data_IF_035349062805
#
_entry.id   IF_035349062805
#
_cell.length_a   1.000
_cell.length_b   1.000
_cell.length_c   1.000
_cell.angle_alpha   90.00
_cell.angle_beta   90.00
_cell.angle_gamma   90.00
#
_symmetry.space_group_name_H-M   'P 1'
#
loop_
_entity.id
_entity.type
_entity.pdbx_description
1 polymer ?
#
# COMPACT_ATOMS: atom_id res chain seq x y z
N UNK A 1 -28.33 -28.07 22.75
CA UNK A 1 -27.89 -26.88 23.46
C UNK A 1 -27.60 -26.48 24.79
N UNK A 2 -28.58 -27.34 25.80
CA UNK A 2 -28.39 -27.76 27.20
C UNK A 2 -27.13 -28.65 27.89
N UNK A 3 -26.66 -29.83 27.14
CA UNK A 3 -25.62 -30.71 26.62
C UNK A 3 -24.11 -30.17 26.74
N UNK A 4 -23.70 -29.42 25.99
CA UNK A 4 -22.87 -28.15 25.81
C UNK A 4 -22.36 -27.57 27.05
N UNK A 5 -23.06 -26.95 27.98
CA UNK A 5 -23.22 -25.87 28.65
C UNK A 5 -22.11 -26.58 29.99
N UNK A 6 -22.28 -28.01 30.21
CA UNK A 6 -22.16 -28.50 31.05
C UNK A 6 -20.65 -29.09 30.91
N UNK A 7 -20.05 -29.35 30.14
CA UNK A 7 -18.51 -29.88 29.14
C UNK A 7 -17.55 -28.94 29.19
N UNK A 8 -17.74 -27.51 29.65
CA UNK A 8 -16.66 -26.86 29.99
C UNK A 8 -15.79 -26.86 31.53
N UNK A 9 -14.56 -27.22 31.52
CA UNK A 9 -13.70 -27.42 33.02
C UNK A 9 -13.22 -25.69 33.44
N UNK A 10 -13.25 -24.78 32.04
CA UNK A 10 -12.62 -23.87 32.27
C UNK A 10 -11.17 -23.60 32.41
N UNK A 11 -10.67 -24.54 31.89
CA UNK A 11 -9.09 -24.55 31.76
C UNK A 11 -8.32 -24.62 30.72
N UNK A 12 -9.10 -24.17 29.34
CA UNK A 12 -8.71 -24.06 28.33
C UNK A 12 -8.80 -22.49 28.15
N UNK A 13 -7.36 -22.16 27.57
CA UNK A 13 -7.20 -20.59 26.89
C UNK A 13 -7.83 -20.66 25.48
N UNK A 14 -8.06 -19.52 24.89
CA UNK A 14 -8.62 -19.39 23.51
C UNK A 14 -7.90 -18.00 22.77
N UNK A 15 -6.76 -18.24 21.99
CA UNK A 15 -5.97 -17.15 21.74
C UNK A 15 -7.19 -16.38 20.66
N UNK A 16 -7.38 -14.86 20.63
CA UNK A 16 -8.13 -14.19 19.84
C UNK A 16 -6.99 -12.75 19.88
N UNK A 17 -7.09 -12.76 18.23
CA UNK A 17 -6.62 -11.32 17.69
C UNK A 17 -7.27 -10.39 18.68
N UNK A 18 -6.55 -9.09 19.36
CA UNK A 18 -7.23 -7.85 19.26
C UNK A 18 -8.07 -7.17 18.55
N UNK A 19 -8.24 -7.27 17.36
CA UNK A 19 -8.89 -6.78 16.46
C UNK A 19 -10.21 -7.62 16.16
N UNK A 20 -10.37 -8.65 16.94
CA UNK A 20 -11.71 -9.73 17.27
C UNK A 20 -12.93 -8.42 16.89
N UNK A 21 -14.02 -9.09 16.71
CA UNK A 21 -15.39 -8.21 16.86
C UNK A 21 -16.08 -9.01 17.85
N UNK A 22 -16.71 -7.97 18.80
CA UNK A 22 -17.47 -8.02 20.14
C UNK A 22 -18.14 -9.15 19.91
N UNK A 23 -18.51 -9.60 18.66
CA UNK A 23 -19.46 -11.03 18.17
C UNK A 23 -18.46 -12.00 18.43
N UNK A 24 -17.48 -11.93 18.24
CA UNK A 24 -16.73 -13.24 18.15
C UNK A 24 -15.86 -13.38 19.47
N UNK A 25 -15.84 -12.54 20.17
CA UNK A 25 -15.20 -12.27 21.91
C UNK A 25 -16.34 -12.82 22.59
N UNK A 26 -17.45 -12.62 22.74
CA UNK A 26 -18.44 -13.13 23.31
C UNK A 26 -18.80 -14.89 23.41
N UNK A 27 -18.66 -14.71 22.03
CA UNK A 27 -19.04 -16.75 21.64
C UNK A 27 -17.74 -17.40 21.72
N UNK A 28 -16.74 -16.57 22.20
CA UNK A 28 -15.40 -17.25 22.01
C UNK A 28 -15.39 -17.98 23.92
N UNK A 29 -15.63 -16.31 24.39
CA UNK A 29 -15.13 -16.99 25.75
C UNK A 29 -16.94 -17.85 26.73
N UNK A 30 -17.78 -17.93 25.48
CA UNK A 30 -18.71 -18.90 26.13
C UNK A 30 -19.87 -18.24 27.34
N UNK A 31 -19.33 -16.79 27.63
CA UNK A 31 -20.01 -16.02 28.58
C UNK A 31 -21.51 -16.51 29.06
N UNK A 32 -22.26 -16.37 28.31
CA UNK A 32 -23.68 -16.75 28.14
C UNK A 32 -24.03 -18.20 27.57
N UNK A 33 -23.31 -18.93 27.73
CA UNK A 33 -23.60 -20.30 27.26
C UNK A 33 -22.79 -21.48 28.15
N UNK A 34 -21.69 -21.16 28.65
CA UNK A 34 -21.31 -21.91 29.81
C UNK A 34 -20.94 -21.50 31.16
N UNK A 35 -20.88 -22.61 31.98
CA UNK A 35 -21.11 -22.53 33.61
C UNK A 35 -19.43 -21.61 33.97
N UNK A 36 -18.70 -22.06 33.03
CA UNK A 36 -17.24 -21.61 33.44
C UNK A 36 -16.93 -21.03 32.18
N UNK A 37 -17.22 -19.77 32.11
CA UNK A 37 -16.06 -18.96 30.62
C UNK A 37 -14.78 -19.47 30.36
N UNK A 38 -14.62 -19.77 28.99
CA UNK A 38 -13.06 -20.01 28.60
C UNK A 38 -12.39 -18.79 29.28
N UNK A 39 -10.95 -19.27 29.36
CA UNK A 39 -10.19 -17.92 29.39
C UNK A 39 -9.16 -16.95 28.14
N UNK A 40 -9.44 -15.94 27.82
CA UNK A 40 -9.54 -15.77 26.92
C UNK A 40 -7.51 -14.58 26.53
N UNK A 41 -7.29 -15.41 25.74
CA UNK A 41 -5.87 -14.38 25.38
C UNK A 41 -5.87 -13.27 24.39
N UNK A 42 -6.33 -12.31 24.60
CA UNK A 42 -6.25 -11.32 23.99
C UNK A 42 -4.70 -10.39 23.43
N UNK A 43 -3.78 -11.26 22.80
CA UNK A 43 -2.47 -10.73 22.28
C UNK A 43 -2.44 -10.37 20.53
N UNK A 44 -1.37 -9.78 19.86
CA UNK A 44 -0.97 -10.17 18.58
C UNK A 44 -0.99 -11.35 18.28
N UNK A 45 -2.01 -11.90 17.29
CA UNK A 45 -1.29 -13.30 16.67
C UNK A 45 -0.85 -13.74 16.23
N UNK A 46 -0.20 -15.29 17.05
CA UNK A 46 1.30 -15.42 16.52
C UNK A 46 1.39 -15.80 15.02
N UNK A 47 -0.03 -15.77 13.68
CA UNK A 47 0.44 -15.91 12.56
C UNK A 47 0.93 -14.54 12.10
N UNK A 48 0.21 -13.28 12.81
CA UNK A 48 0.73 -11.82 12.13
C UNK A 48 2.69 -11.85 12.87
N UNK A 49 2.52 -12.39 13.67
CA UNK A 49 4.19 -12.47 13.79
C UNK A 49 5.19 -13.00 13.16
N UNK A 50 4.73 -14.45 12.98
CA UNK A 50 5.21 -14.83 11.98
C UNK A 50 5.56 -14.85 10.78
N UNK A 51 4.25 -13.94 9.87
CA UNK A 51 4.50 -13.44 8.79
C UNK A 51 5.31 -11.74 8.62
N UNK A 52 5.66 -11.48 10.01
CA UNK A 52 6.58 -10.40 9.74
C UNK A 52 7.80 -10.57 9.37
N UNK A 53 8.09 -11.54 9.35
CA UNK A 53 10.03 -11.49 9.00
C UNK A 53 9.57 -13.20 8.22
N UNK A 54 10.10 -12.17 6.86
CA UNK A 54 9.91 -13.47 5.38
C UNK A 54 10.97 -14.39 5.07
N UNK A 55 10.64 -15.45 4.50
CA UNK A 55 11.49 -16.16 4.01
C UNK A 55 12.21 -16.27 3.38
N UNK A 56 13.09 -16.98 2.63
CA UNK A 56 13.95 -16.82 1.87
C UNK A 56 13.19 -17.02 0.38
N UNK A 57 12.05 -17.93 0.19
CA UNK A 57 11.41 -18.14 -0.80
C UNK A 57 10.45 -16.52 -0.72
N UNK A 58 10.22 -16.06 -0.04
CA UNK A 58 8.73 -15.20 0.05
C UNK A 58 9.70 -13.38 -0.49
N UNK A 59 11.21 -12.93 0.23
CA UNK A 59 12.07 -12.44 -0.39
C UNK A 59 12.08 -12.37 -1.80
N UNK A 60 12.21 -13.54 -2.22
CA UNK A 60 12.76 -13.96 -3.88
C UNK A 60 11.61 -13.23 -4.48
N UNK A 61 10.34 -13.76 -3.94
CA UNK A 61 9.04 -13.14 -4.59
C UNK A 61 8.90 -11.98 -4.64
N UNK A 62 9.32 -11.52 -3.45
CA UNK A 62 9.13 -9.73 -3.47
C UNK A 62 9.98 -9.25 -4.27
N UNK A 63 11.40 -9.50 -4.66
CA UNK A 63 12.28 -8.94 -4.96
C UNK A 63 12.15 -9.18 -7.10
N UNK A 64 11.51 -10.32 -7.19
CA UNK A 64 10.84 -10.38 -8.24
C UNK A 64 9.62 -9.51 -8.89
N UNK A 65 8.94 -9.45 -8.12
CA UNK A 65 7.36 -8.58 -8.61
C UNK A 65 8.07 -7.28 -8.55
N UNK A 66 8.90 -6.88 -7.19
CA UNK A 66 9.29 -5.12 -7.87
C UNK A 66 9.95 -4.87 -9.22
N UNK A 67 10.54 -6.01 -9.54
CA UNK A 67 11.53 -5.80 -10.82
C UNK A 67 10.22 -5.63 -11.89
N UNK A 68 9.38 -6.13 -12.15
CA UNK A 68 8.06 -6.40 -13.18
C UNK A 68 7.10 -4.95 -12.99
N UNK A 69 6.66 -4.67 -11.89
CA UNK A 69 6.30 -3.87 -11.35
C UNK A 69 7.23 -2.35 -11.25
N UNK A 70 8.07 -2.54 -11.52
CA UNK A 70 9.23 -1.54 -12.16
C UNK A 70 9.63 -1.26 -13.56
N UNK A 71 9.25 -1.95 -14.35
CA UNK A 71 9.27 -2.29 -15.89
C UNK A 71 7.76 -1.41 -15.79
N UNK A 72 6.59 -1.91 -15.43
CA UNK A 72 5.51 -0.97 -15.75
C UNK A 72 5.51 0.52 -15.66
N UNK A 73 5.94 0.63 -14.39
CA UNK A 73 6.02 2.02 -13.72
C UNK A 73 6.90 2.99 -14.47
N UNK A 74 8.49 2.06 -15.20
CA UNK A 74 9.40 3.10 -16.39
C UNK A 74 8.50 3.27 -17.32
N UNK A 75 8.14 2.13 -18.27
CA UNK A 75 7.30 2.08 -19.32
C UNK A 75 6.16 3.54 -19.00
N UNK A 76 5.46 3.75 -17.74
CA UNK A 76 4.22 4.38 -17.95
C UNK A 76 5.04 5.73 -17.69
N UNK A 77 6.12 6.25 -17.41
CA UNK A 77 7.05 7.63 -17.17
C UNK A 77 7.29 7.68 -18.41
N UNK A 78 7.76 6.86 -19.21
CA UNK A 78 8.08 7.22 -20.85
C UNK A 78 6.98 7.79 -21.37
N UNK A 79 5.92 6.69 -21.81
CA UNK A 79 4.76 7.47 -22.03
C UNK A 79 4.18 8.63 -21.69
N UNK A 80 3.44 8.97 -20.67
CA UNK A 80 3.50 10.06 -19.60
C UNK A 80 4.49 11.35 -20.39
N UNK A 81 5.62 11.38 -20.33
CA UNK A 81 6.53 12.40 -21.06
C UNK A 81 6.58 12.23 -22.27
N UNK A 82 6.13 11.51 -23.06
CA UNK A 82 6.23 11.72 -24.31
C UNK A 82 5.03 12.18 -24.86
N UNK A 83 4.02 11.82 -24.03
CA UNK A 83 2.49 12.19 -24.26
C UNK A 83 2.61 13.74 -24.04
N UNK A 84 2.95 14.19 -22.96
CA UNK A 84 2.90 15.42 -22.77
C UNK A 84 3.56 16.37 -23.52
N UNK A 85 4.96 15.98 -23.96
CA UNK A 85 5.93 16.59 -24.82
C UNK A 85 5.27 16.66 -26.52
N UNK A 86 4.74 15.62 -26.88
CA UNK A 86 3.96 15.80 -27.93
C UNK A 86 2.53 17.06 -28.03
N UNK A 87 2.40 17.42 -26.98
CA UNK A 87 1.41 18.68 -26.51
C UNK A 87 -0.13 17.78 -26.57
N UNK A 88 -0.09 16.29 -26.49
CA UNK A 88 -1.19 15.82 -25.49
C UNK A 88 -1.56 16.09 -24.65
N UNK A 89 -3.03 16.32 -23.64
CA UNK A 89 -3.72 16.30 -22.72
C UNK A 89 -3.79 14.78 -22.36
N UNK A 90 -3.62 14.71 -20.98
CA UNK A 90 -3.69 13.34 -20.28
C UNK A 90 -4.11 13.88 -18.73
N UNK A 91 -5.20 13.39 -18.32
CA UNK A 91 -5.87 13.65 -17.18
C UNK A 91 -5.24 12.69 -16.09
N UNK A 92 -5.35 13.44 -14.86
CA UNK A 92 -4.76 12.21 -13.28
C UNK A 92 -5.73 10.82 -13.62
N UNK A 93 -6.54 10.82 -13.99
CA UNK A 93 -7.68 9.44 -14.38
C UNK A 93 -7.09 8.40 -15.72
N UNK A 94 -7.02 9.28 -16.79
CA UNK A 94 -5.93 8.54 -17.72
C UNK A 94 -4.62 7.97 -17.76
N UNK A 95 -4.01 8.61 -16.56
CA UNK A 95 -2.19 8.72 -16.04
C UNK A 95 -2.86 7.36 -15.20
N UNK A 96 -3.34 7.01 -14.53
CA UNK A 96 -3.76 6.13 -13.52
C UNK A 96 -4.29 5.08 -14.30
N UNK A 97 -5.53 5.03 -15.65
CA UNK A 97 -5.86 4.02 -15.99
C UNK A 97 -4.84 3.13 -16.65
N UNK A 98 -3.46 3.85 -17.66
CA UNK A 98 -2.67 3.90 -18.69
C UNK A 98 -1.19 3.37 -17.59
N UNK A 99 -1.33 3.43 -16.21
CA UNK A 99 -0.09 2.94 -15.60
C UNK A 99 -0.92 1.65 -15.32
N UNK A 100 -2.33 1.19 -14.77
CA UNK A 100 -2.71 0.10 -14.62
C UNK A 100 -2.87 -0.89 -15.98
N UNK A 101 -3.13 -0.17 -17.07
CA UNK A 101 -2.50 -1.29 -18.75
C UNK A 101 -1.00 -2.04 -18.53
N UNK A 102 -0.61 -0.84 -18.22
CA UNK A 102 1.46 -1.37 -17.72
C UNK A 102 1.23 -2.67 -17.39
N UNK A 103 0.39 -2.35 -15.87
CA UNK A 103 0.26 -3.45 -14.96
C UNK A 103 0.08 -4.98 -15.36
N UNK A 104 -1.10 -4.87 -15.74
CA UNK A 104 -2.39 -5.51 -16.63
C UNK A 104 -1.50 -6.55 -17.64
N UNK A 105 -0.36 -6.02 -18.12
CA UNK A 105 0.90 -6.98 -19.07
C UNK A 105 1.57 -7.35 -18.34
N UNK A 106 2.06 -6.85 -17.17
CA UNK A 106 3.02 -8.11 -16.51
C UNK A 106 2.94 -9.00 -16.23
N UNK A 107 3.91 -10.06 -16.10
CA UNK A 107 3.43 -11.67 -15.24
C UNK A 107 2.81 -11.50 -13.95
N UNK A 108 1.86 -12.61 -13.58
CA UNK A 108 1.11 -12.92 -12.35
C UNK A 108 0.74 -11.52 -11.46
N UNK A 109 0.39 -10.31 -12.13
CA UNK A 109 -0.19 -9.15 -11.65
C UNK A 109 -1.89 -9.75 -11.30
N UNK A 110 -2.45 -9.33 -9.91
CA UNK A 110 -3.74 -10.03 -9.29
C UNK A 110 -4.71 -8.90 -9.56
N UNK A 111 -4.08 -7.53 -9.36
CA UNK A 111 -4.91 -6.06 -9.24
C UNK A 111 -4.00 -4.68 -8.72
N UNK A 112 -4.15 -3.97 -8.80
CA UNK A 112 -3.46 -2.66 -7.67
C UNK A 112 -3.74 -3.10 -6.37
N UNK A 113 -2.29 -2.74 -5.74
CA UNK A 113 -2.62 -3.37 -3.94
C UNK A 113 -3.43 -2.07 -3.40
N UNK A 114 -3.73 -0.67 -3.74
CA UNK A 114 -4.58 0.05 -3.05
C UNK A 114 -4.93 1.23 -4.32
N UNK A 115 -6.02 1.70 -4.01
CA UNK A 115 -6.04 2.78 -5.39
C UNK A 115 -5.21 3.84 -5.40
N UNK A 116 -4.65 4.11 -6.80
CA UNK A 116 -3.77 5.43 -7.58
C UNK A 116 -3.98 6.30 -7.20
N UNK A 117 -2.92 7.26 -6.30
CA UNK A 117 -2.99 8.16 -5.94
C UNK A 117 -2.06 8.97 -7.29
N UNK A 118 -2.85 9.99 -8.03
CA UNK A 118 -2.15 10.51 -9.60
C UNK A 118 -2.77 12.20 -9.11
N UNK A 119 -1.91 12.91 -8.46
CA UNK A 119 -1.91 14.45 -8.51
C UNK A 119 -1.15 15.48 -8.96
N UNK A 120 -1.61 16.03 -9.46
CA UNK A 120 -0.92 17.07 -10.35
C UNK A 120 -1.26 18.69 -10.01
N UNK A 121 -0.02 19.30 -9.66
CA UNK A 121 0.17 20.70 -9.02
C UNK A 121 -0.29 20.31 -7.32
N UNK A 122 -2.08 21.58 -7.34
CA UNK A 122 -2.18 21.31 -6.29
C UNK A 122 -2.82 19.89 -5.40
N UNK A 123 -3.48 19.40 -6.44
CA UNK A 123 -3.85 18.08 -6.27
C UNK A 123 -2.63 17.18 -5.20
N UNK A 124 -1.48 17.18 -5.82
CA UNK A 124 -0.36 16.20 -4.74
C UNK A 124 -0.21 16.81 -3.73
N UNK A 125 -1.15 17.87 -3.11
CA UNK A 125 -0.50 18.36 -1.65
C UNK A 125 -1.50 17.85 -0.76
N UNK A 126 -2.35 17.15 -1.02
CA UNK A 126 -3.85 16.25 -0.48
C UNK A 126 -3.37 14.59 -0.61
N UNK A 127 -2.75 14.67 0.77
CA UNK A 127 -2.07 13.29 0.69
C UNK A 127 -3.14 11.84 0.56
N UNK A 128 -3.93 11.63 0.75
CA UNK A 128 -4.97 10.76 0.54
C UNK A 128 -5.65 11.24 -0.59
N UNK A 129 -4.86 11.74 -1.73
CA UNK A 129 -6.07 12.39 -3.06
C UNK A 129 -6.15 10.79 -3.97
N UNK A 130 -7.70 11.02 -4.13
CA UNK A 130 -8.48 9.95 -5.00
C UNK A 130 -8.92 11.07 -6.30
N UNK A 131 -8.24 10.53 -7.72
CA UNK A 131 -9.19 11.66 -8.27
C UNK A 131 -10.65 11.17 -8.96
N UNK A 132 -11.42 12.09 -8.86
CA UNK A 132 -13.04 11.87 -8.71
C UNK A 132 -12.89 11.21 -10.47
N UNK A 133 -13.41 10.25 -10.92
CA UNK A 133 -14.13 9.68 -12.21
C UNK A 133 -15.57 10.95 -12.91
N UNK A 134 -16.23 11.45 -11.53
CA UNK A 134 -17.29 12.19 -11.89
C UNK A 134 -16.76 13.73 -12.21
N UNK A 135 -17.43 14.46 -12.95
CA UNK A 135 -17.04 15.78 -13.51
C UNK A 135 -16.07 16.19 -14.10
N UNK A 136 -15.25 17.27 -14.15
CA UNK A 136 -13.97 17.75 -14.53
C UNK A 136 -13.19 16.93 -14.20
N UNK A 137 -11.86 16.59 -15.06
CA UNK A 137 -10.93 15.84 -14.80
C UNK A 137 -9.92 16.55 -14.62
N UNK A 138 -9.62 16.69 -13.93
CA UNK A 138 -7.24 17.83 -13.68
C UNK A 138 -6.74 17.04 -14.68
N UNK A 139 -6.58 18.37 -15.83
CA UNK A 139 -5.26 18.28 -16.41
C UNK A 139 -4.01 17.51 -15.97
N UNK A 140 -3.19 16.81 -16.21
CA UNK A 140 -1.75 17.24 -15.80
C UNK A 140 -1.02 18.63 -17.25
N UNK A 141 -0.72 19.35 -16.34
CA UNK A 141 0.37 19.89 -17.54
C UNK A 141 1.50 20.26 -17.10
N UNK A 142 2.68 20.68 -18.36
CA UNK A 142 4.09 20.39 -18.29
C UNK A 142 4.68 20.94 -17.12
N UNK A 143 4.11 22.27 -16.51
CA UNK A 143 4.61 23.03 -15.42
C UNK A 143 3.89 22.32 -13.83
N UNK A 144 3.48 21.32 -13.68
CA UNK A 144 2.82 20.48 -12.74
C UNK A 144 3.59 19.81 -12.18
N UNK A 145 3.98 20.08 -10.71
CA UNK A 145 4.11 18.90 -10.34
C UNK A 145 3.47 17.54 -10.21
N UNK A 146 3.82 16.36 -10.48
CA UNK A 146 3.21 15.92 -10.55
C UNK A 146 3.33 14.17 -9.41
N UNK A 147 2.91 13.92 -8.55
CA UNK A 147 2.83 13.29 -7.86
C UNK A 147 2.39 11.23 -8.25
N UNK A 148 3.20 11.00 -8.34
CA UNK A 148 2.21 9.16 -8.47
C UNK A 148 2.47 8.32 -7.37
N UNK A 149 0.79 7.91 -6.81
CA UNK A 149 1.51 6.81 -5.65
C UNK A 149 0.53 5.43 -6.12
N UNK A 150 0.96 4.45 -5.84
CA UNK A 150 0.53 3.46 -6.89
C UNK A 150 1.47 2.25 -5.98
N UNK A 151 0.75 0.76 -6.42
CA UNK A 151 1.23 -0.15 -6.23
C UNK A 151 0.53 -1.38 -7.11
N UNK A 152 0.99 -2.60 -6.89
CA UNK A 152 0.47 -4.10 -7.47
C UNK A 152 0.31 -4.87 -6.57
N UNK A 153 -0.51 -5.72 -6.45
CA UNK A 153 -0.46 -6.76 -6.21
C UNK A 153 -0.27 -7.79 -7.23
N UNK A 154 0.82 -8.97 -7.01
CA UNK A 154 1.35 -10.09 -8.03
C UNK A 154 1.07 -11.44 -6.81
N UNK A 155 1.18 -12.32 -7.92
CA UNK A 155 1.28 -13.70 -6.94
C UNK A 155 1.94 -14.41 -5.98
N UNK A 156 3.45 -13.31 -6.25
CA UNK A 156 4.43 -13.60 -5.58
C UNK A 156 5.24 -12.41 -4.27
N UNK A 157 4.33 -11.38 -4.69
CA UNK A 157 4.33 -10.29 -3.90
C UNK A 157 3.44 -9.27 -4.10
N UNK A 158 3.59 -7.94 -2.91
CA UNK A 158 2.62 -6.54 -3.27
C UNK A 158 3.98 -5.69 -3.56
N UNK A 159 3.77 -4.62 -4.06
CA UNK A 159 4.09 -3.32 -4.48
C UNK A 159 3.79 -1.86 -3.38
N UNK A 160 4.29 -1.06 -3.43
CA UNK A 160 4.20 0.00 -2.61
C UNK A 160 4.96 1.05 -3.28
N UNK A 161 4.61 2.25 -4.61
CA UNK A 161 6.10 3.05 -4.98
C UNK A 161 5.26 4.06 -5.35
N UNK A 162 5.91 5.13 -4.72
CA UNK A 162 5.55 6.99 -4.62
C UNK A 162 6.80 7.23 -5.84
N UNK A 163 6.64 8.16 -6.51
CA UNK A 163 7.41 9.18 -7.61
C UNK A 163 6.76 10.69 -7.57
N UNK A 164 7.70 11.51 -7.90
CA UNK A 164 7.53 12.82 -8.21
C UNK A 164 8.06 13.23 -8.82
N UNK A 165 7.65 13.77 -10.21
CA UNK A 165 8.32 14.87 -11.38
C UNK A 165 7.92 15.86 -11.55
N UNK A 166 8.71 16.68 -11.96
CA UNK A 166 7.97 17.99 -12.30
C UNK A 166 7.97 17.72 -14.09
N UNK A 167 6.85 17.96 -14.62
CA UNK A 167 6.83 17.56 -16.18
C UNK A 167 7.36 18.03 -17.13
N UNK A 168 8.13 19.09 -17.23
CA UNK A 168 8.67 19.96 -18.34
C UNK A 168 10.51 20.30 -17.36
N UNK A 169 10.80 19.55 -16.69
CA UNK A 169 11.99 19.25 -16.11
C UNK A 169 12.69 21.18 -15.44
N UNK A 170 11.79 22.03 -15.51
CA UNK A 170 12.18 23.43 -14.99
C UNK A 170 10.85 24.00 -13.90
N UNK A 171 11.45 23.15 -12.90
CA UNK A 171 10.82 23.19 -11.21
C UNK A 171 11.48 24.92 -10.70
N UNK A 172 10.49 25.13 -10.08
CA UNK A 172 10.97 26.68 -9.28
C UNK A 172 11.85 26.26 -8.14
N UNK A 173 12.66 27.34 -7.56
CA UNK A 173 13.21 26.76 -6.45
C UNK A 173 12.77 26.33 -4.95
N UNK A 174 11.44 26.61 -4.73
CA UNK A 174 10.99 26.12 -3.44
C UNK A 174 10.69 24.62 -4.00
N UNK A 175 10.01 24.66 -5.42
CA UNK A 175 9.78 22.94 -5.36
C UNK A 175 11.37 22.37 -5.22
N UNK A 176 12.34 22.55 -5.50
CA UNK A 176 13.51 22.11 -6.03
C UNK A 176 13.91 21.61 -4.26
N UNK A 177 13.84 22.81 -3.74
CA UNK A 177 14.13 22.93 -2.20
C UNK A 177 13.23 21.73 -1.18
N UNK A 178 11.75 21.86 -1.07
CA UNK A 178 11.59 20.53 -0.86
C UNK A 178 11.26 19.44 -1.15
N UNK A 179 11.28 18.96 -2.75
CA UNK A 179 11.89 17.53 -3.33
C UNK A 179 13.37 17.06 -2.78
N UNK A 180 14.61 17.96 -2.75
CA UNK A 180 15.67 17.54 -1.73
C UNK A 180 15.40 17.55 -0.48
N UNK A 181 14.55 18.01 1.00
CA UNK A 181 14.85 17.85 2.27
C UNK A 181 13.90 16.27 1.85
N UNK A 182 12.76 16.26 1.40
CA UNK A 182 12.50 15.03 1.32
C UNK A 182 13.52 13.73 0.81
N UNK A 183 13.96 13.73 -0.13
CA UNK A 183 15.04 13.16 -0.60
C UNK A 183 15.96 12.83 0.33
N UNK A 184 17.02 13.43 1.04
CA UNK A 184 17.68 13.60 1.69
C UNK A 184 17.28 12.95 3.52
N UNK A 185 15.80 12.76 4.10
CA UNK A 185 15.41 12.47 4.92
C UNK A 185 15.17 10.79 4.04
N UNK A 186 15.19 10.71 3.17
CA UNK A 186 14.63 9.21 2.60
C UNK A 186 16.11 8.60 2.40
N UNK A 187 16.92 9.06 1.77
CA UNK A 187 18.59 8.25 1.90
C UNK A 187 18.76 8.31 3.56
N UNK A 188 18.50 9.10 4.03
CA UNK A 188 19.43 8.97 5.32
C UNK A 188 18.62 7.75 6.46
N UNK A 189 17.55 7.26 6.19
CA UNK A 189 16.71 6.15 6.74
C UNK A 189 16.92 5.18 6.05
N UNK A 190 17.26 5.28 4.29
CA UNK A 190 17.60 3.94 3.62
C UNK A 190 19.34 3.87 4.01
N UNK A 191 20.03 4.09 4.20
CA UNK A 191 21.04 3.96 4.50
C UNK A 191 21.58 4.04 6.37
N UNK A 192 20.29 4.16 6.67
CA UNK A 192 20.85 3.85 8.21
C UNK A 192 21.08 2.77 9.19
N UNK A 193 22.13 3.14 10.03
CA UNK A 193 22.40 2.03 10.81
C UNK A 193 22.13 2.02 12.35
N UNK A 194 21.70 1.03 12.85
CA UNK A 194 20.76 0.80 13.65
C UNK A 194 20.87 -0.81 14.29
N UNK A 195 20.76 -0.81 16.20
CA UNK A 195 20.81 -2.11 16.65
C UNK A 195 19.61 -2.80 16.54
N UNK A 196 19.48 -4.18 16.20
CA UNK A 196 18.12 -4.81 15.97
C UNK A 196 17.40 -4.62 17.24
N UNK A 197 16.14 -4.74 17.19
CA UNK A 197 15.26 -4.37 17.87
C UNK A 197 15.11 -3.10 18.55
N UNK A 198 15.44 -1.71 17.75
CA UNK A 198 14.93 -0.61 17.70
C UNK A 198 13.66 -0.20 17.36
N UNK A 199 12.51 0.00 17.99
CA UNK A 199 11.21 0.06 17.99
C UNK A 199 11.09 1.88 16.83
#
# INVERSE_FOLDING_TARGET
MKELSESGDGKHHVWLSSDASEAIHRAASGHDVLKKPLDLISEVSPVALEKLIKNEVELEGFRQCHIRDGIAVVRFFKWLHQTIDAGGKVTEIQASDKLLEFRKDEEDFMGPSFETISGAGANGAIIHYSPSREGEQTVINADDMFLLDSGGQYKDGTTDITRTRHMSGNPTDEQKGAFTRVLKGQMMVGSALFPKGVK
#
